data_IF_844592468222
#
_entry.id   IF_844592468222
#
_cell.length_a   1.000
_cell.length_b   1.000
_cell.length_c   1.000
_cell.angle_alpha   90.00
_cell.angle_beta   90.00
_cell.angle_gamma   90.00
#
_symmetry.space_group_name_H-M   'P 1'
#
loop_
_entity.id
_entity.type
_entity.pdbx_description
1 polymer ?
#
# COMPACT_ATOMS: atom_id res chain seq x y z
N UNK A 1 23.88 3.54 12.52
CA UNK A 1 24.15 5.15 11.83
C UNK A 1 23.20 5.11 10.34
N UNK A 2 22.28 6.07 10.57
CA UNK A 2 21.27 6.51 9.80
C UNK A 2 19.91 5.95 10.84
N UNK A 3 19.48 6.45 11.72
CA UNK A 3 18.59 6.27 12.25
C UNK A 3 17.77 8.18 12.24
N UNK A 4 17.25 8.44 11.33
CA UNK A 4 16.59 9.79 10.97
C UNK A 4 15.19 9.42 10.99
N UNK A 5 14.51 8.72 11.92
CA UNK A 5 13.10 8.89 12.52
C UNK A 5 12.97 10.19 11.36
N UNK A 6 12.03 9.98 10.77
CA UNK A 6 10.99 11.57 10.40
C UNK A 6 9.94 11.39 11.39
N UNK A 7 10.50 12.07 12.44
CA UNK A 7 9.02 12.33 13.83
C UNK A 7 8.83 13.88 13.10
N UNK A 8 7.11 13.74 12.80
CA UNK A 8 6.27 14.72 12.24
C UNK A 8 6.72 15.72 13.66
N UNK A 9 7.42 16.98 13.88
CA UNK A 9 8.03 17.68 14.54
C UNK A 9 6.21 18.83 14.57
N UNK A 10 5.15 18.43 15.12
CA UNK A 10 4.47 18.83 15.54
C UNK A 10 5.02 20.32 16.24
N UNK A 11 5.29 21.35 15.63
CA UNK A 11 6.11 22.69 16.30
C UNK A 11 4.56 23.20 16.80
N UNK A 12 5.53 24.22 17.74
CA UNK A 12 4.46 24.55 19.21
C UNK A 12 3.66 25.66 18.05
N UNK A 13 4.16 26.37 17.22
CA UNK A 13 3.76 27.10 16.59
C UNK A 13 2.10 26.64 15.78
N UNK A 14 2.25 25.10 15.54
CA UNK A 14 1.11 24.63 14.92
C UNK A 14 -0.55 24.71 15.90
N UNK A 15 0.29 24.93 17.56
CA UNK A 15 -1.00 24.74 18.08
C UNK A 15 -1.51 26.18 18.75
N UNK A 16 -1.34 27.03 18.11
CA UNK A 16 -1.54 28.45 18.06
C UNK A 16 -2.50 28.73 17.42
N UNK A 17 -2.54 28.25 16.40
CA UNK A 17 -3.94 28.48 15.65
C UNK A 17 -4.65 28.09 15.29
N UNK A 18 -5.14 27.17 16.34
CA UNK A 18 -6.60 26.16 16.38
C UNK A 18 -7.12 26.36 18.09
N UNK A 19 -7.77 27.25 17.84
CA UNK A 19 -8.46 27.75 18.80
C UNK A 19 -9.61 26.13 19.73
N UNK A 20 -10.54 26.71 21.03
CA UNK A 20 -11.23 25.92 21.91
C UNK A 20 -11.84 25.39 20.87
N UNK A 21 -12.36 25.55 19.58
CA UNK A 21 -13.58 24.81 19.26
C UNK A 21 -13.26 23.01 18.68
N UNK A 22 -12.12 23.21 18.53
CA UNK A 22 -11.56 21.23 18.48
C UNK A 22 -11.69 20.52 19.16
N UNK A 23 -12.59 20.51 20.30
CA UNK A 23 -12.92 19.78 21.04
C UNK A 23 -13.82 18.95 21.21
N UNK A 24 -15.19 19.67 20.91
CA UNK A 24 -16.13 19.62 19.94
C UNK A 24 -15.88 18.15 18.41
N UNK A 25 -15.75 18.78 17.71
CA UNK A 25 -15.44 18.21 16.59
C UNK A 25 -14.31 16.80 16.81
N UNK A 26 -13.33 16.55 17.61
CA UNK A 26 -12.59 15.64 17.71
C UNK A 26 -13.39 14.82 18.43
N UNK A 27 -13.91 15.11 19.64
CA UNK A 27 -14.72 14.41 20.21
C UNK A 27 -16.01 14.05 19.63
N UNK A 28 -16.75 14.19 18.80
CA UNK A 28 -17.53 14.06 17.75
C UNK A 28 -16.79 12.66 16.55
N UNK A 29 -15.63 13.03 16.36
CA UNK A 29 -15.02 12.22 15.58
C UNK A 29 -14.53 10.48 16.13
N UNK A 30 -14.33 11.38 17.54
CA UNK A 30 -13.64 10.20 18.53
C UNK A 30 -14.66 9.24 18.32
N UNK A 31 -16.15 9.59 18.64
CA UNK A 31 -17.44 8.87 19.18
C UNK A 31 -17.70 8.32 17.99
N UNK A 32 -18.08 9.03 16.52
CA UNK A 32 -18.14 7.84 15.37
C UNK A 32 -17.31 7.05 15.46
N UNK A 33 -16.14 7.50 15.40
CA UNK A 33 -14.67 6.02 14.73
C UNK A 33 -14.91 4.95 15.98
N UNK A 34 -15.40 5.30 17.87
CA UNK A 34 -15.57 4.26 18.97
C UNK A 34 -16.52 3.20 18.31
N UNK A 35 -17.93 3.65 17.67
CA UNK A 35 -19.20 3.37 17.51
C UNK A 35 -19.25 2.42 16.85
N UNK A 36 -18.28 2.71 15.73
CA UNK A 36 -18.18 1.56 14.21
C UNK A 36 -17.06 0.67 14.76
N UNK A 37 -16.14 0.95 15.90
CA UNK A 37 -14.80 -0.19 15.94
C UNK A 37 -15.55 -1.26 17.47
N UNK A 38 -14.67 -2.22 17.06
CA UNK A 38 -14.83 -3.64 17.85
C UNK A 38 -14.30 -2.64 19.46
N UNK A 39 -14.72 -3.63 20.71
CA UNK A 39 -14.88 -2.95 22.01
C UNK A 39 -13.21 -2.99 22.17
N UNK A 40 -12.32 -4.33 21.85
CA UNK A 40 -10.99 -4.81 21.83
C UNK A 40 -10.57 -3.55 20.95
N UNK A 41 -10.62 -2.40 20.41
CA UNK A 41 -9.83 -1.68 19.20
C UNK A 41 -9.46 -0.47 20.34
N UNK A 42 -10.70 -0.40 21.49
CA UNK A 42 -10.19 0.98 22.54
C UNK A 42 -9.03 0.56 23.49
N UNK A 43 -8.73 -0.74 23.51
CA UNK A 43 -7.59 -0.58 24.19
C UNK A 43 -6.18 -0.93 24.01
N UNK A 44 -6.02 -0.19 22.21
CA UNK A 44 -5.19 -0.29 21.44
C UNK A 44 -4.27 0.64 22.05
N UNK A 45 -3.06 1.03 21.21
CA UNK A 45 -2.43 1.85 21.26
C UNK A 45 -2.59 3.19 20.54
N UNK A 46 -2.72 4.19 20.45
CA UNK A 46 -2.88 5.43 18.76
C UNK A 46 -1.80 4.94 18.14
N UNK A 47 -0.41 4.13 18.15
CA UNK A 47 0.29 4.14 17.11
C UNK A 47 -0.40 2.57 16.63
N UNK A 48 -0.89 1.27 17.40
CA UNK A 48 -1.87 0.54 16.38
C UNK A 48 -2.78 0.55 16.05
N UNK A 49 -3.84 1.49 16.51
CA UNK A 49 -5.05 2.15 16.16
C UNK A 49 -4.89 2.21 14.70
N UNK A 50 -3.38 3.33 14.41
CA UNK A 50 -3.09 4.00 13.80
C UNK A 50 -2.38 2.74 12.14
N UNK A 51 -1.93 2.01 12.41
CA UNK A 51 -1.35 1.24 11.32
C UNK A 51 -2.69 0.25 11.30
N UNK A 52 -3.95 -0.18 12.17
CA UNK A 52 -5.17 -0.31 11.66
C UNK A 52 -5.79 0.32 10.83
N UNK A 53 -6.11 1.71 10.88
CA UNK A 53 -6.53 2.49 9.75
C UNK A 53 -5.75 3.08 8.69
N UNK A 54 -4.86 3.00 8.72
CA UNK A 54 -3.95 3.68 7.91
C UNK A 54 -2.72 2.81 7.38
N UNK A 55 -2.55 1.20 7.76
CA UNK A 55 -1.62 0.48 7.03
C UNK A 55 -0.02 0.74 7.44
N UNK A 56 0.82 0.23 7.44
CA UNK A 56 2.21 -0.09 7.80
C UNK A 56 2.92 0.92 6.06
N UNK A 57 3.22 2.40 7.12
CA UNK A 57 3.94 3.17 5.93
C UNK A 57 5.54 2.57 5.90
N UNK A 58 6.27 1.91 6.42
CA UNK A 58 7.90 1.36 5.86
C UNK A 58 7.63 0.04 5.24
N UNK A 59 7.99 0.04 3.76
CA UNK A 59 7.47 -1.01 2.81
C UNK A 59 8.79 -1.61 2.60
N UNK A 60 8.98 -2.97 3.01
CA UNK A 60 10.25 -3.87 2.13
C UNK A 60 9.61 -4.72 1.18
N UNK A 61 10.23 -5.13 -0.09
CA UNK A 61 9.92 -6.10 -1.13
C UNK A 61 9.49 -7.14 -0.17
N UNK A 62 9.60 -8.19 0.38
CA UNK A 62 9.43 -9.08 1.14
C UNK A 62 7.95 -9.38 1.48
N UNK A 63 7.82 -8.25 2.64
CA UNK A 63 6.34 -8.07 3.16
C UNK A 63 5.76 -7.64 2.32
N UNK A 64 5.58 -7.27 1.29
CA UNK A 64 4.50 -6.44 -0.29
C UNK A 64 4.28 -8.18 -0.73
N UNK A 65 5.40 -8.95 -1.12
CA UNK A 65 5.18 -10.53 -1.36
C UNK A 65 4.65 -11.05 -0.46
N UNK A 66 4.63 -11.46 0.55
CA UNK A 66 4.21 -12.08 1.75
C UNK A 66 2.75 -11.42 1.45
N UNK A 67 2.17 -10.63 1.32
CA UNK A 67 1.05 -10.35 1.38
C UNK A 67 0.11 -9.99 -0.03
N UNK A 68 0.41 -10.60 -0.88
CA UNK A 68 0.03 -11.11 -2.33
C UNK A 68 -0.91 -12.42 -2.50
N UNK A 69 -2.10 -12.35 -2.75
CA UNK A 69 -2.93 -13.63 -3.34
C UNK A 69 -2.72 -14.25 -4.49
N UNK A 70 -1.83 -14.90 -4.63
CA UNK A 70 -1.62 -15.67 -6.08
C UNK A 70 -2.50 -16.92 -6.90
N UNK A 71 -3.47 -16.23 -7.48
CA UNK A 71 -4.45 -17.18 -7.72
C UNK A 71 -4.52 -18.33 -8.45
N UNK A 72 -4.98 -19.44 -7.84
CA UNK A 72 -4.57 -20.78 -8.49
C UNK A 72 -4.22 -21.15 -9.67
N UNK A 73 -4.27 -20.55 -10.89
CA UNK A 73 -4.15 -20.70 -11.99
C UNK A 73 -3.11 -19.75 -12.53
N UNK A 74 -2.45 -18.75 -11.95
CA UNK A 74 -1.62 -17.87 -12.78
C UNK A 74 -0.12 -18.58 -12.68
N UNK A 75 0.11 -18.19 -14.06
CA UNK A 75 1.15 -18.42 -14.61
C UNK A 75 2.41 -18.71 -13.58
N UNK A 76 3.06 -19.66 -13.48
CA UNK A 76 4.30 -19.61 -12.22
C UNK A 76 5.57 -19.00 -12.51
N UNK A 77 6.13 -18.97 -13.59
CA UNK A 77 7.17 -18.20 -14.47
C UNK A 77 6.97 -16.67 -14.30
N UNK A 78 5.88 -15.89 -14.71
CA UNK A 78 5.42 -14.89 -14.63
C UNK A 78 5.44 -14.24 -13.28
N UNK A 79 4.54 -15.24 -12.23
CA UNK A 79 4.50 -14.83 -11.16
C UNK A 79 6.20 -14.94 -10.19
N UNK A 80 7.05 -15.67 -10.65
CA UNK A 80 7.86 -15.98 -9.85
C UNK A 80 8.81 -14.48 -10.52
N UNK A 81 8.96 -14.29 -11.38
CA UNK A 81 9.54 -12.53 -11.90
C UNK A 81 8.91 -11.88 -11.51
N UNK A 82 7.90 -11.30 -11.51
CA UNK A 82 7.48 -10.36 -10.34
C UNK A 82 7.82 -10.59 -9.01
N UNK A 83 7.37 -11.71 -8.18
CA UNK A 83 8.03 -11.42 -7.08
C UNK A 83 9.33 -11.17 -7.03
N UNK A 84 10.00 -11.69 -7.87
CA UNK A 84 11.90 -11.46 -8.09
C UNK A 84 11.99 -10.15 -8.01
N UNK A 85 11.34 -9.26 -8.73
CA UNK A 85 11.21 -8.01 -8.89
C UNK A 85 11.23 -7.16 -8.10
N UNK A 86 9.84 -7.50 -7.40
CA UNK A 86 9.27 -6.88 -6.08
C UNK A 86 10.56 -6.86 -4.90
N UNK A 87 10.59 -7.37 -4.68
CA UNK A 87 11.51 -7.59 -3.37
C UNK A 87 12.79 -6.82 -3.56
N UNK A 88 13.11 -6.66 -4.69
CA UNK A 88 14.38 -5.48 -5.16
C UNK A 88 13.95 -4.06 -5.09
N UNK A 89 12.66 -4.21 -5.04
CA UNK A 89 12.33 -2.35 -5.13
C UNK A 89 12.86 -1.65 -4.48
N UNK A 90 12.77 -0.34 -4.82
CA UNK A 90 12.81 1.03 -3.52
C UNK A 90 11.55 0.69 -2.64
N UNK A 91 11.60 1.26 -1.28
CA UNK A 91 10.41 1.30 -0.43
C UNK A 91 9.62 2.06 -0.84
N UNK A 92 10.17 3.53 -1.64
CA UNK A 92 9.26 4.65 -2.12
C UNK A 92 8.30 3.86 -3.34
N UNK A 93 9.05 3.53 -4.56
CA UNK A 93 8.72 2.40 -5.98
C UNK A 93 7.30 1.28 -5.34
N UNK A 94 7.63 0.83 -4.29
CA UNK A 94 6.72 -0.22 -3.17
C UNK A 94 5.29 0.43 -3.17
N UNK A 95 5.36 1.72 -2.44
CA UNK A 95 4.67 2.84 -2.33
C UNK A 95 3.58 2.69 -3.18
N UNK A 96 4.41 3.22 -3.91
CA UNK A 96 3.45 3.83 -5.35
C UNK A 96 3.13 2.87 -6.07
N UNK A 97 3.51 1.70 -6.70
CA UNK A 97 2.33 0.51 -7.01
C UNK A 97 1.56 0.40 -6.02
N UNK A 98 1.76 0.00 -4.82
CA UNK A 98 0.66 -0.43 -4.25
C UNK A 98 -0.75 0.48 -4.39
N UNK A 99 -0.54 2.00 -3.92
CA UNK A 99 -1.54 3.11 -4.48
C UNK A 99 -1.60 3.03 -5.77
N UNK A 100 -0.98 2.80 -7.08
CA UNK A 100 -1.70 2.53 -8.28
C UNK A 100 -2.82 1.08 -7.99
N UNK A 101 -2.33 0.08 -7.29
CA UNK A 101 -2.68 -1.29 -7.68
C UNK A 101 -3.99 -1.04 -6.03
N UNK A 102 -4.27 -0.80 -5.38
CA UNK A 102 -5.11 -0.59 -3.74
C UNK A 102 -5.88 0.51 -3.34
N UNK A 103 -5.20 2.25 -4.36
CA UNK A 103 -5.82 3.73 -3.72
C UNK A 103 -5.04 3.59 -2.69
N UNK A 104 -4.01 2.79 -1.93
CA UNK A 104 -3.39 3.34 -0.76
C UNK A 104 -2.11 2.57 -1.01
N UNK A 105 -0.81 3.86 -0.06
CA UNK A 105 0.26 3.97 -0.08
C UNK A 105 1.04 2.31 1.14
N UNK A 106 0.31 1.99 1.52
CA UNK A 106 0.26 0.72 2.47
C UNK A 106 0.13 0.06 2.31
N UNK A 107 1.10 -1.32 3.68
CA UNK A 107 0.21 -2.46 3.74
C UNK A 107 -0.47 -2.37 4.49
N UNK A 108 -1.78 -3.63 4.60
CA UNK A 108 -3.06 -3.89 5.79
C UNK A 108 -2.28 -4.81 6.31
N UNK A 109 -2.97 -5.16 7.46
CA UNK A 109 -2.44 -5.83 8.53
C UNK A 109 -2.05 -7.30 8.03
N UNK A 110 -0.81 -7.89 8.39
CA UNK A 110 -0.32 -9.37 7.92
C UNK A 110 -1.14 -10.09 7.85
N UNK A 111 -2.11 -10.58 8.39
CA UNK A 111 -3.44 -11.05 8.38
C UNK A 111 -4.67 -11.02 6.96
N UNK A 112 -4.33 -10.41 6.65
CA UNK A 112 -5.11 -9.49 5.39
C UNK A 112 -4.06 -10.00 3.65
N UNK A 113 -4.98 -10.04 3.16
CA UNK A 113 -4.37 -9.59 1.58
C UNK A 113 -4.43 -8.31 1.01
N UNK A 114 -2.94 -7.67 0.88
CA UNK A 114 -2.97 -6.63 0.12
C UNK A 114 -3.47 -6.14 -1.44
N UNK A 115 -3.07 -6.96 -1.98
CA UNK A 115 -3.69 -7.55 -3.55
C UNK A 115 -3.30 -8.72 -4.07
N UNK A 116 -4.22 -9.07 -5.52
CA UNK A 116 -4.39 -10.07 -6.09
C UNK A 116 -3.39 -9.93 -6.95
N UNK A 117 -2.63 -11.36 -7.50
CA UNK A 117 -2.34 -11.92 -9.01
C UNK A 117 -2.52 -13.15 -9.36
N UNK A 118 -3.13 -12.32 -11.03
CA UNK A 118 -3.84 -13.32 -11.70
C UNK A 118 -3.34 -13.18 -13.11
N UNK A 119 -3.06 -14.33 -14.11
CA UNK A 119 -2.79 -14.21 -15.06
C UNK A 119 -3.89 -14.24 -16.32
N UNK A 120 -3.70 -13.10 -17.29
CA UNK A 120 -4.76 -12.86 -18.25
C UNK A 120 -4.10 -13.15 -19.92
N UNK A 121 -4.42 -14.66 -20.44
CA UNK A 121 -4.39 -14.87 -21.67
C UNK A 121 -4.66 -13.54 -22.53
N UNK A 122 -3.88 -13.17 -23.39
CA UNK A 122 -3.93 -12.17 -24.39
C UNK A 122 -3.89 -10.20 -23.51
N UNK A 123 -3.85 -10.42 -22.72
CA UNK A 123 -3.04 -9.18 -21.86
C UNK A 123 -2.01 -8.51 -22.96
N UNK A 124 -2.49 -7.29 -23.38
CA UNK A 124 -1.49 -6.38 -24.41
C UNK A 124 -0.36 -6.16 -23.67
N UNK A 125 -0.19 -6.00 -22.30
CA UNK A 125 0.80 -5.28 -21.64
C UNK A 125 1.75 -6.50 -20.69
N UNK A 126 3.11 -6.63 -20.30
CA UNK A 126 3.52 -8.01 -19.47
C UNK A 126 2.60 -8.10 -18.43
N UNK A 127 2.01 -6.33 -17.97
CA UNK A 127 1.70 -6.39 -15.93
C UNK A 127 0.82 -5.08 -16.56
N UNK A 128 -0.54 -5.37 -16.03
CA UNK A 128 -1.47 -4.07 -15.52
C UNK A 128 -1.83 -4.27 -14.43
N UNK A 129 -2.58 -3.06 -13.55
CA UNK A 129 -3.07 -2.51 -12.04
C UNK A 129 -4.80 -2.29 -12.51
N UNK A 130 -5.23 -3.14 -11.57
CA UNK A 130 -6.66 -2.99 -12.21
C UNK A 130 -7.43 -2.56 -10.26
N UNK A 131 -6.96 -1.15 -9.89
CA UNK A 131 -7.53 -0.61 -8.67
C UNK A 131 -8.83 -1.00 -8.37
N UNK A 132 -9.69 -1.52 -9.19
CA UNK A 132 -11.47 -1.40 -8.13
C UNK A 132 -11.64 -2.80 -7.57
N UNK A 133 -9.97 -3.58 -7.79
CA UNK A 133 -10.64 -5.06 -7.25
C UNK A 133 -9.12 -5.30 -6.42
N UNK A 134 -8.17 -4.04 -6.33
CA UNK A 134 -6.88 -4.63 -5.99
C UNK A 134 -5.63 -6.00 -6.63
N UNK A 135 -5.99 -5.31 -7.64
CA UNK A 135 -5.42 -7.25 -9.16
C UNK A 135 -4.40 -6.79 -9.70
N UNK A 136 -3.15 -7.17 -9.56
CA UNK A 136 -2.26 -7.70 -10.52
C UNK A 136 -2.56 -8.24 -11.86
N UNK A 137 -2.61 -7.76 -12.51
CA UNK A 137 -2.85 -9.04 -13.92
C UNK A 137 -1.35 -9.05 -14.58
N UNK A 138 -0.98 -10.30 -15.02
CA UNK A 138 0.19 -11.21 -15.69
C UNK A 138 -0.35 -11.28 -16.97
N UNK A 139 0.12 -11.04 -17.95
CA UNK A 139 0.65 -11.43 -19.53
C UNK A 139 0.96 -12.96 -18.80
N UNK A 140 1.18 -14.26 -19.64
CA UNK A 140 1.80 -15.81 -19.48
C UNK A 140 2.80 -15.39 -19.95
N UNK A 141 4.49 -16.23 -19.55
CA UNK A 141 5.30 -16.26 -19.79
C UNK A 141 6.07 -15.27 -20.18
N UNK A 142 6.24 -14.19 -19.07
CA UNK A 142 6.88 -12.83 -18.58
C UNK A 142 7.98 -12.82 -18.21
N UNK A 143 9.11 -12.61 -19.20
CA UNK A 143 10.96 -12.23 -18.56
C UNK A 143 10.57 -11.67 -17.49
N UNK A 144 11.58 -11.37 -16.85
CA UNK A 144 11.93 -10.64 -15.40
C UNK A 144 12.21 -9.61 -16.15
N UNK A 145 12.72 -8.79 -17.14
CA UNK A 145 12.90 -7.61 -17.27
C UNK A 145 12.02 -6.84 -18.37
N UNK A 146 11.03 -7.86 -18.56
CA UNK A 146 9.81 -7.03 -19.37
C UNK A 146 8.77 -6.78 -17.88
N UNK A 147 8.82 -7.45 -17.08
CA UNK A 147 8.23 -7.15 -15.99
C UNK A 147 8.77 -6.19 -15.32
N UNK A 148 9.77 -6.17 -14.97
CA UNK A 148 10.43 -4.72 -14.23
C UNK A 148 10.10 -3.71 -15.33
N UNK A 149 10.49 -3.67 -16.36
CA UNK A 149 9.98 -2.52 -17.09
C UNK A 149 8.99 -1.97 -17.12
N UNK A 150 7.78 -2.89 -17.14
CA UNK A 150 6.33 -2.34 -16.63
C UNK A 150 5.94 -1.85 -15.45
N UNK A 151 6.54 -2.19 -14.42
CA UNK A 151 6.43 -1.79 -13.08
C UNK A 151 7.05 -0.52 -13.00
N UNK A 152 8.47 -0.04 -13.28
CA UNK A 152 8.97 1.28 -13.38
C UNK A 152 7.76 2.00 -14.21
N UNK A 153 7.20 1.38 -15.43
CA UNK A 153 6.26 2.21 -15.73
C UNK A 153 5.22 3.04 -15.41
N UNK A 154 4.50 1.61 -14.20
CA UNK A 154 3.15 1.91 -13.26
C UNK A 154 3.59 2.87 -12.42
N UNK A 155 5.08 3.05 -11.75
CA UNK A 155 5.05 3.35 -10.49
C UNK A 155 5.42 4.87 -10.99
N UNK A 156 6.30 5.54 -12.30
CA UNK A 156 6.75 6.34 -13.11
C UNK A 156 5.27 7.35 -13.46
N UNK A 157 4.49 6.49 -13.93
CA UNK A 157 2.57 6.85 -14.17
C UNK A 157 1.96 7.84 -13.14
N UNK A 158 2.43 7.68 -11.36
CA UNK A 158 2.00 7.80 -10.76
C UNK A 158 2.70 9.48 -10.14
N UNK A 159 4.02 9.62 -10.36
CA UNK A 159 4.72 11.05 -10.43
C UNK A 159 4.42 11.99 -11.73
N UNK A 160 3.42 11.73 -12.44
CA UNK A 160 3.00 12.57 -13.39
C UNK A 160 1.98 13.71 -13.33
N UNK A 161 2.12 14.78 -13.29
CA UNK A 161 1.04 15.49 -12.71
C UNK A 161 -0.10 15.37 -14.00
N UNK A 162 -0.86 14.83 -13.07
CA UNK A 162 -2.29 15.16 -13.19
C UNK A 162 -2.42 16.27 -14.14
N UNK A 163 -2.49 16.65 -15.13
CA UNK A 163 -2.76 17.90 -16.24
C UNK A 163 -4.46 18.52 -15.84
#
# INVERSE_FOLDING_TARGET
EDAEASQLVVSEASHAVYGDGRGAGLDAVREGMLSSLPKEAATLRPSELAVLLAGRGHLDGKAVVDQLHVAPRADKESVSSLMGVLRTMPSLDLRRLLYTVTGTASLPPPSQVAARVRTVPGLDAPLAAHRPTAELLLAPAQAVDEVRRELENIVDAVDTPLG
#
